data_IF_536342818957
#
_entry.id   IF_536342818957
#
_cell.length_a   1.000
_cell.length_b   1.000
_cell.length_c   1.000
_cell.angle_alpha   90.00
_cell.angle_beta   90.00
_cell.angle_gamma   90.00
#
_symmetry.space_group_name_H-M   'P 1'
#
loop_
_entity.id
_entity.type
_entity.pdbx_description
1 polymer ?
#
# COMPACT_ATOMS: atom_id res chain seq x y z
N UNK A 1 -14.09 -54.25 -36.90
CA UNK A 1 -14.69 -52.85 -35.43
C UNK A 1 -12.65 -52.56 -34.91
N UNK A 2 -12.60 -51.57 -34.49
CA UNK A 2 -12.88 -49.92 -34.50
C UNK A 2 -11.27 -49.52 -34.28
N UNK A 3 -11.20 -48.64 -35.47
CA UNK A 3 -10.04 -47.72 -35.52
C UNK A 3 -9.84 -46.88 -34.18
N UNK A 4 -8.79 -46.82 -33.44
CA UNK A 4 -8.27 -45.86 -32.20
C UNK A 4 -7.30 -45.00 -32.52
N UNK A 5 -8.26 -43.74 -32.89
CA UNK A 5 -7.66 -42.37 -33.51
C UNK A 5 -7.53 -41.81 -31.74
N UNK A 6 -6.10 -41.55 -31.80
CA UNK A 6 -5.52 -40.64 -30.18
C UNK A 6 -5.86 -39.20 -30.55
N UNK A 7 -6.27 -38.67 -29.75
CA UNK A 7 -6.55 -36.94 -30.00
C UNK A 7 -5.24 -36.74 -29.05
N UNK A 8 -4.30 -36.15 -29.78
CA UNK A 8 -3.36 -35.10 -28.65
C UNK A 8 -3.67 -33.86 -28.87
N UNK A 9 -4.65 -33.80 -27.64
CA UNK A 9 -4.97 -32.40 -27.01
C UNK A 9 -3.77 -31.34 -26.61
N UNK A 10 -3.29 -30.37 -28.07
CA UNK A 10 -2.46 -29.28 -27.66
C UNK A 10 -2.71 -28.50 -26.49
N UNK A 11 -2.50 -28.60 -25.25
CA UNK A 11 -2.98 -27.47 -24.26
C UNK A 11 -1.60 -26.27 -24.49
N UNK A 12 -2.06 -25.46 -25.10
CA UNK A 12 -1.57 -24.28 -25.52
C UNK A 12 -0.87 -23.28 -24.09
N UNK A 13 -0.25 -23.30 -23.44
CA UNK A 13 0.27 -22.66 -22.02
C UNK A 13 -0.12 -21.11 -22.43
N UNK A 14 -0.88 -20.42 -22.44
CA UNK A 14 -1.11 -19.04 -22.78
C UNK A 14 0.09 -18.30 -21.53
N UNK A 15 0.92 -18.18 -22.01
CA UNK A 15 2.18 -17.52 -20.64
C UNK A 15 1.30 -15.81 -21.02
N UNK A 16 0.85 -15.27 -20.08
CA UNK A 16 0.27 -14.09 -20.32
C UNK A 16 1.62 -12.58 -19.97
N UNK A 17 2.07 -12.72 -21.14
CA UNK A 17 2.85 -11.26 -20.88
C UNK A 17 2.68 -10.61 -20.26
N UNK A 18 3.55 -10.67 -18.99
CA UNK A 18 3.23 -9.52 -17.71
C UNK A 18 3.62 -8.09 -18.00
N UNK A 19 2.03 -7.02 -18.50
CA UNK A 19 3.12 -5.53 -19.07
C UNK A 19 3.64 -5.56 -17.66
N UNK A 20 4.70 -4.55 -18.18
CA UNK A 20 5.08 -3.64 -16.71
C UNK A 20 4.20 -2.68 -16.05
N UNK A 21 4.00 -3.16 -15.01
CA UNK A 21 2.97 -2.34 -14.13
C UNK A 21 3.49 -1.06 -14.18
N UNK A 22 2.60 -0.38 -14.49
CA UNK A 22 2.05 0.91 -14.80
C UNK A 22 2.88 1.96 -13.87
N UNK A 23 3.66 3.04 -14.14
CA UNK A 23 4.43 4.12 -13.14
C UNK A 23 3.67 4.56 -12.65
N UNK A 24 4.08 4.55 -11.41
CA UNK A 24 3.12 5.50 -10.17
C UNK A 24 2.74 7.20 -10.71
N UNK A 25 1.46 7.78 -10.61
CA UNK A 25 1.08 9.15 -11.09
C UNK A 25 1.98 10.24 -10.28
N UNK A 26 2.41 11.20 -11.04
CA UNK A 26 3.12 12.06 -9.64
C UNK A 26 2.07 12.89 -8.56
N UNK A 27 0.66 12.60 -8.56
CA UNK A 27 -0.38 13.05 -8.27
C UNK A 27 -0.28 12.38 -6.89
N UNK A 28 0.82 11.45 -6.27
CA UNK A 28 0.65 10.65 -5.43
C UNK A 28 1.95 11.25 -4.57
N UNK A 29 2.99 11.46 -5.57
CA UNK A 29 4.25 11.74 -5.12
C UNK A 29 4.21 13.24 -4.33
N UNK A 30 5.38 13.30 -3.53
CA UNK A 30 5.45 14.42 -2.28
C UNK A 30 5.42 13.76 -0.70
N UNK A 31 5.32 15.21 -0.14
CA UNK A 31 5.38 14.81 1.33
C UNK A 31 4.24 15.40 1.79
N UNK A 32 3.69 14.35 2.33
CA UNK A 32 1.87 14.61 3.12
C UNK A 32 1.97 14.10 4.49
N UNK A 33 1.33 15.11 5.27
CA UNK A 33 1.22 15.22 6.78
C UNK A 33 -0.74 14.84 6.92
N UNK A 34 -0.45 14.13 7.72
CA UNK A 34 -2.07 13.78 8.20
C UNK A 34 -2.84 14.79 9.26
N UNK A 35 -3.77 15.24 8.73
CA UNK A 35 -4.91 16.19 8.77
C UNK A 35 -5.66 15.82 9.96
N UNK A 36 -6.51 14.35 9.75
CA UNK A 36 -7.14 14.20 10.23
C UNK A 36 -8.02 12.99 10.03
N UNK A 37 -8.09 11.76 11.03
CA UNK A 37 -8.77 10.68 11.63
C UNK A 37 -10.08 10.83 11.09
N UNK A 38 -10.80 9.61 10.53
CA UNK A 38 -12.07 10.22 10.17
C UNK A 38 -12.99 9.13 12.10
N UNK A 39 -14.15 8.92 12.03
CA UNK A 39 -14.71 8.42 13.04
C UNK A 39 -14.61 6.89 13.67
N UNK A 40 -14.35 6.28 12.26
CA UNK A 40 -14.26 4.79 12.54
C UNK A 40 -12.75 4.51 12.96
N UNK A 41 -11.82 5.36 12.91
CA UNK A 41 -10.22 4.95 12.95
C UNK A 41 -9.71 4.26 14.60
N UNK A 42 -10.60 4.19 15.47
CA UNK A 42 -10.48 3.97 16.70
C UNK A 42 -10.97 2.57 16.66
N UNK A 43 -12.48 2.59 16.34
CA UNK A 43 -12.71 1.28 15.77
C UNK A 43 -12.26 0.31 14.95
N UNK A 44 -11.46 0.70 13.86
CA UNK A 44 -10.35 -0.16 13.00
C UNK A 44 -9.26 -0.69 13.86
N UNK A 45 -9.11 0.14 14.71
CA UNK A 45 -7.77 0.04 15.60
C UNK A 45 -8.11 -0.95 17.00
N UNK A 46 -9.58 -0.62 17.09
CA UNK A 46 -9.81 -2.27 18.10
C UNK A 46 -9.88 -3.17 17.55
N UNK A 47 -10.74 -3.39 16.14
CA UNK A 47 -10.71 -4.56 15.32
C UNK A 47 -9.05 -5.29 14.92
N UNK A 48 -8.06 -4.26 15.10
CA UNK A 48 -6.88 -4.87 14.86
C UNK A 48 -6.48 -5.51 16.26
N UNK A 49 -7.11 -5.21 17.00
CA UNK A 49 -6.69 -6.01 18.32
C UNK A 49 -5.88 -4.99 19.35
N UNK A 50 -5.74 -3.67 18.77
CA UNK A 50 -4.66 -2.51 19.70
C UNK A 50 -5.76 -2.23 20.67
N UNK A 51 -4.97 -2.48 21.77
CA UNK A 51 -5.88 -1.96 23.58
C UNK A 51 -5.74 -0.43 23.39
N UNK A 52 -6.60 0.12 24.01
CA UNK A 52 -7.38 1.18 24.27
C UNK A 52 -6.08 2.29 24.26
N UNK A 53 -4.92 1.93 25.24
CA UNK A 53 -4.31 3.06 25.43
C UNK A 53 -3.08 3.50 24.16
N UNK A 54 -3.27 2.39 23.49
CA UNK A 54 -2.39 2.16 21.88
C UNK A 54 -3.18 2.61 21.08
N UNK A 55 -4.39 2.76 20.73
CA UNK A 55 -5.23 3.36 20.19
C UNK A 55 -5.18 5.09 20.44
N UNK A 56 -5.38 5.28 21.79
CA UNK A 56 -5.48 6.98 21.79
C UNK A 56 -4.43 7.47 21.18
N UNK A 57 -2.83 6.70 21.35
CA UNK A 57 -1.63 7.51 21.17
C UNK A 57 -1.76 7.51 19.66
N UNK A 58 -1.68 6.00 19.00
CA UNK A 58 -2.00 6.47 17.44
C UNK A 58 -2.65 7.40 17.11
N UNK A 59 -3.50 7.42 17.36
CA UNK A 59 -4.85 8.57 17.16
C UNK A 59 -4.19 9.95 17.47
N UNK A 60 -3.35 10.06 18.25
CA UNK A 60 -2.71 11.48 18.59
C UNK A 60 -1.35 11.56 18.15
N UNK A 61 -0.77 10.93 17.51
CA UNK A 61 0.65 10.58 16.72
C UNK A 61 0.70 11.48 15.80
N UNK A 62 1.47 12.45 15.39
CA UNK A 62 1.63 13.03 13.88
C UNK A 62 2.31 12.05 13.06
N UNK A 63 1.76 12.11 11.93
CA UNK A 63 2.30 10.93 10.67
C UNK A 63 2.41 11.80 9.21
N UNK A 64 3.79 11.48 8.98
CA UNK A 64 4.05 11.74 6.95
C UNK A 64 4.13 11.15 6.66
N UNK A 65 4.17 11.12 5.34
CA UNK A 65 4.07 10.14 4.20
C UNK A 65 5.06 10.87 3.07
N UNK A 66 6.30 10.39 2.56
CA UNK A 66 6.98 11.23 1.61
C UNK A 66 7.10 9.56 0.51
N UNK A 67 6.58 10.04 -0.56
CA UNK A 67 6.59 9.24 -1.78
C UNK A 67 7.63 9.89 -3.16
N UNK A 68 8.58 9.53 -3.31
CA UNK A 68 9.57 10.19 -4.55
C UNK A 68 9.75 9.21 -5.34
N UNK A 69 10.11 9.97 -6.80
CA UNK A 69 10.91 9.14 -7.59
C UNK A 69 12.01 9.58 -7.71
N UNK A 70 12.35 8.40 -7.68
CA UNK A 70 14.14 8.48 -7.66
C UNK A 70 14.89 8.11 -9.19
N UNK A 71 14.25 7.42 -10.11
CA UNK A 71 14.48 6.95 -11.68
C UNK A 71 13.40 7.02 -12.27
N UNK A 72 13.38 7.86 -13.53
CA UNK A 72 12.50 7.14 -14.69
C UNK A 72 12.31 5.99 -15.44
N UNK A 73 13.58 5.53 -15.69
CA UNK A 73 13.53 4.22 -16.41
C UNK A 73 15.21 3.52 -15.91
N UNK A 74 14.68 2.10 -15.48
CA UNK A 74 13.33 1.93 -15.19
C UNK A 74 12.92 2.88 -13.95
N UNK A 75 11.42 3.22 -14.04
CA UNK A 75 10.72 3.51 -12.42
C UNK A 75 10.98 2.99 -11.28
N UNK A 76 12.04 3.70 -10.18
CA UNK A 76 12.24 3.59 -8.94
C UNK A 76 11.43 4.34 -7.99
N UNK A 77 11.38 3.84 -6.90
CA UNK A 77 10.56 4.81 -6.11
C UNK A 77 11.48 5.11 -4.27
N UNK A 78 11.29 6.47 -3.77
CA UNK A 78 11.29 6.00 -2.73
C UNK A 78 10.56 6.54 -1.46
N UNK A 79 9.97 5.22 -0.15
CA UNK A 79 9.02 5.72 0.27
C UNK A 79 9.54 5.80 2.02
N UNK A 80 8.82 6.68 2.56
CA UNK A 80 9.00 6.42 4.28
C UNK A 80 7.46 7.13 4.71
N UNK A 81 7.38 6.49 5.71
CA UNK A 81 6.31 7.07 6.56
C UNK A 81 6.93 6.83 7.99
N UNK A 82 6.58 7.91 8.73
CA UNK A 82 7.20 8.42 10.35
C UNK A 82 5.52 8.78 10.98
N UNK A 83 5.56 7.89 12.16
CA UNK A 83 4.78 8.38 13.28
C UNK A 83 5.42 8.93 14.45
N UNK A 84 5.60 9.80 14.92
CA UNK A 84 6.31 10.41 15.56
C UNK A 84 7.66 10.38 15.36
N UNK A 85 8.35 9.79 16.24
CA UNK A 85 9.58 9.49 16.03
C UNK A 85 10.25 7.90 16.08
N UNK A 86 8.71 7.13 15.45
CA UNK A 86 9.27 6.38 15.23
C UNK A 86 9.20 5.89 13.22
N UNK A 87 10.07 5.47 12.58
CA UNK A 87 9.75 5.65 10.82
C UNK A 87 10.19 4.33 10.27
N UNK A 88 9.83 4.15 9.02
CA UNK A 88 10.03 3.29 7.96
C UNK A 88 10.65 4.04 6.88
N UNK A 89 11.82 3.50 6.31
CA UNK A 89 12.24 4.25 5.19
C UNK A 89 12.99 3.38 4.34
N UNK A 90 12.33 3.02 3.35
CA UNK A 90 12.54 1.80 2.37
C UNK A 90 12.70 2.81 0.73
N UNK A 91 14.18 2.54 -0.08
CA UNK A 91 14.43 2.76 -1.16
C UNK A 91 14.24 1.97 -2.06
N UNK A 92 14.60 2.00 -3.45
CA UNK A 92 14.40 0.86 -4.51
C UNK A 92 12.87 0.13 -4.84
N UNK A 93 12.00 0.75 -4.18
CA UNK A 93 10.72 0.75 -4.57
C UNK A 93 9.92 0.70 -5.95
N UNK A 94 9.42 -0.67 -6.03
CA UNK A 94 9.00 -0.47 -8.00
C UNK A 94 7.22 -1.41 -7.86
N UNK A 95 6.80 -0.40 -8.69
CA UNK A 95 5.31 -1.20 -8.60
C UNK A 95 5.13 -2.27 -8.90
N UNK A 96 4.03 -3.00 -8.51
CA UNK A 96 3.80 -4.71 -8.87
C UNK A 96 4.93 -5.86 -7.99
N UNK A 97 5.99 -4.46 -7.43
CA UNK A 97 6.87 -5.94 -6.57
C UNK A 97 6.65 -6.06 -5.62
N UNK A 98 6.77 -7.46 -5.12
CA UNK A 98 7.06 -7.09 -3.82
C UNK A 98 9.02 -7.14 -3.25
N UNK A 99 8.96 -6.57 -1.75
CA UNK A 99 10.15 -6.26 -1.65
C UNK A 99 9.67 -6.56 0.17
N UNK A 100 10.98 -7.09 0.99
CA UNK A 100 10.93 -7.04 2.27
C UNK A 100 11.17 -5.96 3.07
N UNK A 101 10.64 -5.17 4.36
CA UNK A 101 11.41 -4.14 5.05
C UNK A 101 10.43 -4.56 6.66
N UNK A 102 11.09 -3.35 7.61
CA UNK A 102 10.67 -3.39 8.28
C UNK A 102 9.52 -2.37 8.71
N UNK A 103 8.56 -2.46 9.48
CA UNK A 103 7.46 -1.55 9.19
C UNK A 103 7.28 -0.63 10.40
N UNK A 104 6.49 0.02 11.14
CA UNK A 104 6.32 0.89 12.41
C UNK A 104 6.15 -0.01 13.68
N UNK A 105 5.65 -1.39 13.17
CA UNK A 105 5.50 -2.06 14.60
C UNK A 105 6.69 -2.78 14.67
N UNK A 106 7.95 -2.60 14.35
CA UNK A 106 9.11 -3.20 14.37
C UNK A 106 9.68 -4.70 14.05
N UNK A 107 8.73 -5.20 13.19
CA UNK A 107 8.29 -6.00 12.37
C UNK A 107 8.39 -6.23 11.06
N UNK A 108 9.25 -7.56 10.49
CA UNK A 108 9.43 -7.52 9.07
C UNK A 108 8.31 -7.86 8.14
N UNK A 109 7.82 -7.32 7.54
CA UNK A 109 6.73 -7.41 6.37
C UNK A 109 7.60 -7.86 4.98
N UNK A 110 6.37 -8.51 4.34
CA UNK A 110 6.60 -8.76 2.52
C UNK A 110 5.34 -7.19 2.08
N UNK A 111 6.07 -6.66 1.52
CA UNK A 111 4.94 -5.09 1.23
C UNK A 111 5.47 -4.91 -0.06
N UNK A 112 4.10 -4.75 -1.35
CA UNK A 112 4.03 -4.43 -2.28
C UNK A 112 3.13 -3.07 -2.58
N UNK A 113 3.62 -2.40 -3.51
CA UNK A 113 2.95 -0.86 -4.30
C UNK A 113 2.19 -1.46 -4.92
N UNK A 114 1.09 -0.99 -5.50
CA UNK A 114 0.51 -1.94 -6.91
C UNK A 114 -0.40 -0.40 -7.22
N UNK A 115 -0.23 0.53 -8.59
CA UNK A 115 -1.02 1.45 -8.87
C UNK A 115 -2.02 0.95 -10.35
N UNK A 116 -3.42 1.23 -9.74
CA UNK A 116 -4.19 0.57 -10.62
C UNK A 116 -4.95 1.79 -11.25
N UNK A 117 -4.23 1.65 -12.99
CA UNK A 117 -5.10 2.65 -13.52
C UNK A 117 -7.07 2.97 -13.48
N UNK A 118 -7.46 1.98 -13.42
CA UNK A 118 -8.82 1.81 -13.94
C UNK A 118 -9.56 2.32 -12.49
N UNK A 119 -9.02 2.39 -11.59
CA UNK A 119 -9.71 2.73 -10.22
C UNK A 119 -8.95 4.22 -9.77
N UNK A 120 -7.99 4.88 -10.77
CA UNK A 120 -6.86 5.58 -10.36
C UNK A 120 -6.56 5.63 -9.20
N UNK A 121 -6.16 4.09 -8.06
CA UNK A 121 -5.99 4.26 -7.24
C UNK A 121 -4.39 3.19 -6.69
N UNK A 122 -3.73 3.92 -5.65
CA UNK A 122 -2.13 3.30 -5.31
C UNK A 122 -2.70 2.65 -3.99
N UNK A 123 -2.11 1.24 -3.81
CA UNK A 123 -2.27 0.26 -2.70
C UNK A 123 -1.04 0.06 -2.55
N UNK A 124 -1.21 -0.11 -0.97
CA UNK A 124 0.59 -0.88 -0.26
C UNK A 124 -0.31 -1.93 0.46
N UNK A 125 0.02 -2.73 0.07
CA UNK A 125 0.09 -4.45 0.72
C UNK A 125 1.16 -4.91 1.73
N UNK A 126 0.82 -4.93 3.01
CA UNK A 126 1.80 -5.75 4.26
C UNK A 126 1.17 -6.89 4.47
N UNK A 127 2.01 -7.69 4.26
CA UNK A 127 2.26 -9.12 4.82
C UNK A 127 2.88 -9.55 5.92
N UNK A 128 2.55 -9.27 7.29
CA UNK A 128 3.72 -9.70 8.77
C UNK A 128 4.07 -10.99 8.54
N UNK A 129 5.09 -10.90 8.42
CA UNK A 129 6.43 -12.44 7.69
C UNK A 129 5.89 -13.23 9.34
N UNK A 130 5.69 -13.16 10.75
CA UNK A 130 5.72 -13.63 11.62
C UNK A 130 4.10 -14.55 11.73
N UNK A 131 3.17 -13.33 11.53
CA UNK A 131 1.85 -14.11 11.58
C UNK A 131 0.97 -14.11 10.22
N UNK A 132 1.53 -13.96 9.51
CA UNK A 132 1.00 -14.26 8.13
C UNK A 132 -0.06 -13.10 7.75
N UNK A 133 -0.51 -11.85 8.42
CA UNK A 133 -1.73 -11.34 8.87
C UNK A 133 -1.38 -10.15 7.70
N UNK A 134 -2.18 -9.91 6.95
CA UNK A 134 -2.77 -9.06 6.01
C UNK A 134 -3.09 -7.58 5.87
N UNK A 135 -2.13 -6.43 5.68
CA UNK A 135 -3.07 -5.00 5.53
C UNK A 135 -3.20 -4.71 4.33
N UNK A 136 -4.26 -3.67 3.99
CA UNK A 136 -4.16 -3.68 2.55
C UNK A 136 -4.20 -1.62 3.33
N UNK A 137 -3.71 -0.56 2.68
CA UNK A 137 -3.66 0.44 2.75
C UNK A 137 -3.63 1.37 1.41
N UNK A 138 -5.40 2.00 1.12
CA UNK A 138 -5.50 2.06 -0.39
C UNK A 138 -5.51 3.73 -0.25
N UNK A 139 -4.53 4.31 -1.29
CA UNK A 139 -4.65 6.04 -1.33
C UNK A 139 -5.02 6.03 -2.39
N UNK A 140 -6.22 7.55 -2.46
CA UNK A 140 -6.71 8.29 -3.09
C UNK A 140 -5.90 9.81 -3.08
N UNK A 141 -6.03 10.14 -4.34
CA UNK A 141 -6.23 11.76 -4.67
C UNK A 141 -7.34 12.10 -4.44
N UNK A 142 -8.21 13.28 -4.29
CA UNK A 142 -9.42 13.94 -4.12
C UNK A 142 -8.61 15.27 -5.32
N UNK A 143 -10.01 15.43 -5.83
CA UNK A 143 -10.19 16.91 -6.62
C UNK A 143 -9.54 17.72 -5.83
N UNK A 144 -9.61 17.97 -5.06
CA UNK A 144 -9.03 19.24 -4.39
C UNK A 144 -7.78 18.84 -3.71
N UNK A 145 -7.02 17.77 -4.41
CA UNK A 145 -5.46 17.49 -3.91
C UNK A 145 -5.44 16.75 -2.50
N UNK A 146 -6.34 16.78 -2.10
CA UNK A 146 -6.22 15.73 -0.58
C UNK A 146 -5.91 14.32 -0.73
N UNK A 147 -4.65 13.55 -0.06
CA UNK A 147 -4.75 12.58 -0.04
C UNK A 147 -5.24 11.98 1.00
N UNK A 148 -6.32 10.51 0.69
CA UNK A 148 -7.41 9.91 1.69
C UNK A 148 -6.78 8.36 1.44
N UNK A 149 -6.26 7.87 2.95
CA UNK A 149 -5.99 6.96 2.88
C UNK A 149 -7.07 5.85 3.67
N UNK A 150 -7.43 5.08 2.88
CA UNK A 150 -8.33 3.88 3.45
C UNK A 150 -7.93 2.87 3.94
N UNK A 151 -8.53 2.08 5.04
CA UNK A 151 -8.06 1.19 5.43
C UNK A 151 -9.49 -0.20 5.93
N UNK A 152 -9.18 -1.46 5.99
CA UNK A 152 -10.32 -1.80 6.48
C UNK A 152 -9.57 -3.02 7.15
N UNK A 153 -10.27 -3.43 8.53
CA UNK A 153 -10.20 -4.49 9.09
C UNK A 153 -11.39 -5.35 9.73
N UNK A 154 -11.62 -6.64 9.35
CA UNK A 154 -12.74 -7.30 10.18
C UNK A 154 -14.07 -6.44 9.50
N UNK A 155 -14.46 -5.70 8.73
CA UNK A 155 -15.49 -5.02 8.00
C UNK A 155 -15.47 -3.72 8.19
N UNK A 156 -15.23 -3.18 9.12
CA UNK A 156 -14.61 -1.66 9.91
C UNK A 156 -13.82 -1.10 8.70
N UNK A 157 -14.51 -0.53 8.23
CA UNK A 157 -13.75 0.90 7.33
C UNK A 157 -13.68 2.38 7.96
N UNK A 158 -12.06 2.45 7.92
CA UNK A 158 -11.73 3.60 8.40
C UNK A 158 -10.87 4.57 7.38
N UNK A 159 -10.75 5.94 7.26
CA UNK A 159 -10.06 6.72 6.42
C UNK A 159 -9.18 7.77 7.21
N UNK A 160 -7.91 8.19 7.04
CA UNK A 160 -7.21 9.07 7.08
C UNK A 160 -7.06 10.21 5.91
N UNK A 161 -6.98 11.09 6.39
CA UNK A 161 -6.88 12.50 5.29
C UNK A 161 -5.69 13.16 5.46
N UNK A 162 -4.97 13.47 4.43
CA UNK A 162 -3.19 14.03 4.54
C UNK A 162 -3.50 15.15 3.62
N UNK A 163 -2.93 16.11 3.86
CA UNK A 163 -2.65 17.41 3.38
C UNK A 163 -1.15 17.33 2.42
N UNK A 164 -0.81 17.74 1.45
CA UNK A 164 0.42 17.88 0.68
C UNK A 164 1.07 19.03 1.43
N UNK A 165 2.38 18.91 1.88
CA UNK A 165 3.29 19.85 2.55
C UNK A 165 4.16 20.37 1.81
N UNK A 166 4.72 19.40 0.49
CA UNK A 166 5.90 19.64 -0.63
C UNK A 166 6.36 18.97 -1.37
N UNK A 167 7.03 19.38 -2.38
CA UNK A 167 7.22 18.39 -3.58
C UNK A 167 8.72 18.23 -3.25
N UNK A 168 9.05 17.16 -2.86
CA UNK A 168 11.08 16.78 -2.77
C UNK A 168 11.58 16.45 -4.33
#
# INVERSE_FOLDING_TARGET
>A
MKSCTIFVISISIITAASTPPAPIPAKFLGKWELVRNDDNFDKYLEAKGYNWLYRKLIGMSSWTVILTKKSDNPPVYHYKISADDKESDWDDIRNGKEFEGEYLDDHPHKITFTYDPKGDKLSEKHVDMDSGTTAIYDYLITKDGQMVVGMEDSGIVAKRFYKKIGEN
#
